data_IF_113088995300
#
_entry.id   IF_113088995300
#
_cell.length_a   1.000
_cell.length_b   1.000
_cell.length_c   1.000
_cell.angle_alpha   90.00
_cell.angle_beta   90.00
_cell.angle_gamma   90.00
#
_symmetry.space_group_name_H-M   'P 1'
#
loop_
_entity.id
_entity.type
_entity.pdbx_description
1 polymer ?
#
# COMPACT_ATOMS: atom_id res chain seq x y z
N UNK A 1 22.49 30.33 -69.44
CA UNK A 1 21.70 30.76 -67.98
C UNK A 1 21.51 29.05 -67.49
N UNK A 2 22.36 28.27 -66.88
CA UNK A 2 22.01 26.97 -66.47
C UNK A 2 21.41 26.70 -65.35
N UNK A 3 20.11 26.57 -65.11
CA UNK A 3 19.64 26.17 -63.54
C UNK A 3 19.81 25.24 -63.08
N UNK A 4 20.56 25.33 -61.82
CA UNK A 4 20.63 24.26 -60.97
C UNK A 4 19.74 23.57 -60.39
N UNK A 5 19.57 22.24 -60.41
CA UNK A 5 17.91 21.44 -59.79
C UNK A 5 18.55 20.95 -58.38
N UNK A 6 17.85 21.90 -57.58
CA UNK A 6 18.62 21.43 -56.00
C UNK A 6 17.85 19.34 -55.70
N UNK A 7 18.55 18.86 -55.43
CA UNK A 7 18.11 17.33 -54.78
C UNK A 7 17.42 17.53 -53.26
N UNK A 8 16.18 17.74 -53.37
CA UNK A 8 15.71 17.19 -52.32
C UNK A 8 15.45 15.82 -51.96
N UNK A 9 16.32 15.52 -51.24
CA UNK A 9 16.23 14.07 -50.89
C UNK A 9 15.43 13.93 -49.71
N UNK A 10 14.50 13.41 -49.09
CA UNK A 10 13.61 12.99 -48.00
C UNK A 10 14.51 12.66 -46.95
N UNK A 11 14.45 14.06 -45.99
CA UNK A 11 15.46 13.53 -44.44
C UNK A 11 14.89 12.54 -43.55
N UNK A 12 15.66 11.26 -43.94
CA UNK A 12 15.71 10.01 -43.16
C UNK A 12 15.70 10.47 -41.79
N UNK A 13 14.76 9.75 -41.19
CA UNK A 13 14.47 9.95 -39.41
C UNK A 13 15.97 9.01 -39.04
N UNK A 14 16.76 9.56 -38.40
CA UNK A 14 17.74 8.98 -37.55
C UNK A 14 17.16 8.17 -36.96
N UNK A 15 17.82 6.77 -37.02
CA UNK A 15 17.55 5.98 -35.34
C UNK A 15 17.74 6.07 -34.61
N UNK A 16 18.71 6.42 -34.57
CA UNK A 16 19.65 7.31 -32.86
C UNK A 16 18.73 8.07 -31.77
N UNK A 17 17.23 8.24 -32.60
CA UNK A 17 16.42 9.64 -31.66
C UNK A 17 15.43 8.49 -31.27
N UNK A 18 15.02 7.95 -32.00
CA UNK A 18 14.33 6.84 -31.00
C UNK A 18 15.29 5.90 -30.29
N UNK A 19 16.02 6.08 -30.19
CA UNK A 19 17.10 4.81 -29.71
C UNK A 19 17.09 5.58 -28.08
N UNK A 20 17.64 7.05 -28.16
CA UNK A 20 17.63 7.82 -27.18
C UNK A 20 16.17 8.13 -26.18
N UNK A 21 15.15 8.48 -26.86
CA UNK A 21 13.89 8.19 -26.41
C UNK A 21 13.62 6.90 -25.74
N UNK A 22 13.69 5.83 -26.36
CA UNK A 22 13.28 4.74 -25.58
C UNK A 22 14.52 4.46 -24.55
N UNK A 23 15.27 4.55 -24.47
CA UNK A 23 16.69 4.31 -23.25
C UNK A 23 16.42 6.05 -22.18
N UNK A 24 15.99 7.08 -22.75
CA UNK A 24 15.65 7.98 -21.20
C UNK A 24 14.32 7.04 -20.80
N UNK A 25 13.45 7.17 -21.79
CA UNK A 25 11.99 6.38 -21.10
C UNK A 25 12.23 5.29 -20.37
N UNK A 26 13.05 4.37 -20.59
CA UNK A 26 13.70 3.52 -20.14
C UNK A 26 14.60 3.47 -18.55
N UNK A 27 15.17 4.85 -18.38
CA UNK A 27 15.82 5.34 -17.50
C UNK A 27 14.79 5.97 -16.09
N UNK A 28 13.85 6.43 -16.95
CA UNK A 28 12.82 7.06 -15.99
C UNK A 28 12.21 6.01 -15.22
N UNK A 29 11.42 4.88 -15.98
CA UNK A 29 10.89 3.78 -14.98
C UNK A 29 11.77 2.84 -13.99
N UNK A 30 13.10 2.70 -13.99
CA UNK A 30 13.94 2.62 -13.79
C UNK A 30 13.44 3.26 -12.13
N UNK A 31 13.42 4.86 -11.67
CA UNK A 31 13.86 5.02 -10.68
C UNK A 31 12.42 5.48 -10.19
N UNK A 32 11.44 4.45 -10.46
CA UNK A 32 9.76 4.76 -10.10
C UNK A 32 9.81 3.56 -8.99
N UNK A 33 10.53 2.38 -8.86
CA UNK A 33 10.59 1.50 -8.14
C UNK A 33 10.57 1.97 -6.22
N UNK A 34 9.48 2.79 -5.73
CA UNK A 34 9.27 2.88 -4.59
C UNK A 34 8.99 1.89 -3.87
N UNK A 35 9.58 1.35 -2.41
CA UNK A 35 9.19 0.55 -1.97
C UNK A 35 8.49 0.74 -1.05
N UNK A 36 7.62 -0.11 -0.85
CA UNK A 36 6.44 0.40 -0.01
C UNK A 36 6.97 0.00 1.37
N UNK A 37 6.99 0.98 2.15
CA UNK A 37 7.41 0.79 3.58
C UNK A 37 6.01 0.14 4.55
N UNK A 38 6.10 -0.60 4.28
CA UNK A 38 4.51 -1.30 5.41
C UNK A 38 5.39 -1.43 6.70
N UNK A 39 4.96 -0.79 7.79
CA UNK A 39 5.62 -0.98 9.22
C UNK A 39 4.29 -1.63 9.93
N UNK A 40 4.91 -2.15 10.88
CA UNK A 40 3.67 -2.94 11.38
C UNK A 40 3.03 -2.00 12.98
N UNK A 41 1.85 -2.23 13.12
CA UNK A 41 1.20 -1.59 14.45
C UNK A 41 2.14 -1.28 15.61
N UNK A 42 2.33 -0.03 15.99
CA UNK A 42 3.36 0.05 17.21
C UNK A 42 2.95 -0.49 18.90
N UNK A 43 1.10 -0.33 18.79
CA UNK A 43 0.91 -0.59 20.21
C UNK A 43 -0.26 -1.95 19.50
N UNK A 44 -0.67 -2.83 20.75
CA UNK A 44 -1.86 -3.66 20.40
C UNK A 44 -2.21 -3.48 22.01
N UNK A 45 -2.90 -3.42 22.93
CA UNK A 45 -3.63 -3.53 24.06
C UNK A 45 -4.93 -4.10 24.18
N UNK A 46 -4.83 -5.15 25.16
CA UNK A 46 -5.88 -6.10 25.71
C UNK A 46 -6.85 -5.61 27.10
N UNK A 47 -7.45 -5.40 27.01
CA UNK A 47 -8.70 -5.30 28.61
C UNK A 47 -9.79 -6.42 28.44
N UNK A 48 -9.64 -7.09 29.32
CA UNK A 48 -10.84 -8.30 29.57
C UNK A 48 -11.84 -7.87 30.94
N UNK A 49 -13.02 -7.80 30.85
CA UNK A 49 -13.80 -6.91 31.84
C UNK A 49 -14.96 -8.36 32.03
N UNK A 50 -14.88 -8.51 33.04
CA UNK A 50 -15.17 -10.17 33.61
C UNK A 50 -16.48 -9.95 33.46
N UNK A 51 -17.32 -9.13 34.31
CA UNK A 51 -18.50 -8.42 34.40
C UNK A 51 -19.40 -8.72 33.32
N UNK A 52 -18.53 -7.57 32.15
CA UNK A 52 -19.53 -7.79 30.77
C UNK A 52 -19.37 -9.07 29.82
N UNK A 53 -18.09 -9.73 30.51
CA UNK A 53 -17.44 -10.91 29.25
C UNK A 53 -16.73 -10.03 28.13
N UNK A 54 -16.19 -8.74 28.13
CA UNK A 54 -16.10 -8.53 26.90
C UNK A 54 -14.21 -7.95 27.01
N UNK A 55 -14.34 -8.83 25.93
CA UNK A 55 -12.58 -8.41 25.60
C UNK A 55 -12.47 -6.82 24.66
N UNK A 56 -12.09 -5.55 25.17
CA UNK A 56 -11.58 -4.68 24.39
C UNK A 56 -10.20 -4.65 24.15
N UNK A 57 -9.92 -4.29 23.05
CA UNK A 57 -8.82 -3.97 22.20
C UNK A 57 -8.72 -2.93 21.93
N UNK A 58 -7.48 -1.74 21.89
CA UNK A 58 -7.21 -1.07 21.17
C UNK A 58 -5.46 -1.29 20.33
N UNK A 59 -5.69 -0.39 19.21
CA UNK A 59 -4.64 -1.08 18.30
C UNK A 59 -4.39 0.68 18.00
N UNK A 60 -2.50 0.68 17.95
CA UNK A 60 -2.15 2.12 17.84
C UNK A 60 -1.35 1.65 16.17
N UNK A 61 -1.71 2.35 15.05
CA UNK A 61 -0.78 2.10 13.68
C UNK A 61 -0.90 3.40 12.81
N UNK A 62 -0.07 4.72 12.87
CA UNK A 62 0.33 5.46 12.61
C UNK A 62 0.36 5.35 10.84
N UNK A 63 -0.91 5.57 10.19
CA UNK A 63 -0.40 5.74 8.53
C UNK A 63 -0.47 7.13 8.29
N UNK A 64 -0.16 7.42 6.64
CA UNK A 64 -0.61 8.61 6.49
C UNK A 64 -1.77 8.50 5.34
N UNK A 65 -1.89 7.28 4.89
CA UNK A 65 -3.44 6.99 4.20
C UNK A 65 -3.83 5.63 4.49
N UNK A 66 -4.83 5.48 5.05
CA UNK A 66 -5.78 4.29 6.00
C UNK A 66 -6.24 3.76 4.60
N UNK A 67 -6.16 4.03 3.64
CA UNK A 67 -7.14 3.14 2.66
C UNK A 67 -6.00 2.53 1.43
N UNK A 68 -4.87 3.05 1.72
CA UNK A 68 -3.82 2.29 0.97
C UNK A 68 -2.35 1.82 1.89
N UNK A 69 -2.15 1.76 3.39
CA UNK A 69 -1.45 1.57 4.45
C UNK A 69 -2.32 1.29 5.42
N UNK A 70 -2.92 -0.21 5.64
CA UNK A 70 -3.50 -0.53 6.62
C UNK A 70 -3.03 -2.01 7.33
N UNK A 71 -3.83 -1.81 8.40
CA UNK A 71 -4.10 -3.72 8.97
C UNK A 71 -5.12 -4.51 8.00
N UNK A 72 -4.18 -5.64 7.42
CA UNK A 72 -5.31 -6.49 6.92
C UNK A 72 -6.02 -6.79 7.45
N UNK A 73 -5.71 -7.58 8.35
CA UNK A 73 -6.43 -8.80 9.26
C UNK A 73 -6.35 -8.61 10.68
N UNK A 74 -7.31 -8.63 11.55
CA UNK A 74 -7.61 -9.19 13.23
C UNK A 74 -7.81 -10.62 13.18
N UNK A 75 -7.06 -11.28 13.80
CA UNK A 75 -7.34 -12.73 14.17
C UNK A 75 -7.45 -12.97 15.71
N UNK A 76 -8.66 -13.22 16.66
CA UNK A 76 -8.82 -13.25 17.90
C UNK A 76 -9.51 -14.89 18.48
N UNK A 77 -8.15 -15.47 19.09
CA UNK A 77 -8.17 -16.55 19.84
C UNK A 77 -8.67 -16.65 20.91
N UNK A 78 -9.42 -17.79 21.20
CA UNK A 78 -10.14 -18.25 22.46
C UNK A 78 -9.39 -19.95 22.69
N UNK A 79 -8.68 -20.10 23.77
CA UNK A 79 -8.02 -21.30 24.01
C UNK A 79 -7.78 -22.58 22.83
N UNK A 80 -6.79 -21.58 22.23
CA UNK A 80 -5.92 -22.28 20.67
C UNK A 80 -6.65 -21.95 19.59
N UNK A 81 -8.61 -21.98 19.81
CA UNK A 81 -9.13 -21.54 18.45
C UNK A 81 -9.25 -20.53 18.05
N UNK A 82 -9.43 -20.31 16.47
CA UNK A 82 -9.69 -19.25 16.53
C UNK A 82 -11.50 -18.28 16.60
N UNK A 83 -11.80 -17.42 17.47
CA UNK A 83 -12.99 -16.97 17.95
C UNK A 83 -13.44 -16.02 17.00
N UNK A 84 -12.99 -15.13 16.39
CA UNK A 84 -13.01 -14.14 15.39
C UNK A 84 -12.19 -13.86 14.53
N UNK A 85 -12.58 -13.29 13.10
CA UNK A 85 -11.58 -13.22 12.47
C UNK A 85 -12.12 -11.49 11.24
N UNK A 86 -11.81 -10.50 11.71
CA UNK A 86 -11.86 -9.67 10.65
C UNK A 86 -11.23 -9.34 9.63
N UNK A 87 -11.33 -8.82 8.58
CA UNK A 87 -10.58 -8.68 7.54
C UNK A 87 -10.88 -6.95 7.20
N UNK A 88 -10.03 -6.32 6.64
CA UNK A 88 -9.94 -4.70 6.41
C UNK A 88 -9.46 -4.77 4.78
N UNK A 89 -10.33 -3.97 4.14
CA UNK A 89 -9.77 -2.95 3.03
C UNK A 89 -9.64 -1.60 3.36
N UNK A 90 -9.86 -1.11 4.72
CA UNK A 90 -9.07 0.63 5.14
C UNK A 90 -8.80 0.14 6.73
N UNK A 91 -8.29 0.65 7.03
CA UNK A 91 -8.13 1.04 8.52
C UNK A 91 -9.22 1.98 8.99
N UNK A 92 -9.95 2.42 9.97
CA UNK A 92 -11.27 2.87 10.75
C UNK A 92 -10.52 4.34 10.77
N UNK A 93 -9.33 4.71 12.02
CA UNK A 93 -8.62 5.65 11.95
C UNK A 93 -7.23 5.34 11.83
N UNK A 94 -6.79 6.45 11.81
CA UNK A 94 -5.13 6.54 11.18
C UNK A 94 -4.02 6.76 11.45
N UNK A 95 -4.50 6.66 13.16
CA UNK A 95 -3.87 6.87 14.37
C UNK A 95 -3.71 5.40 15.48
N UNK A 96 -5.32 5.30 15.56
CA UNK A 96 -5.69 4.34 17.06
C UNK A 96 -7.07 4.25 17.28
N UNK A 97 -7.73 2.47 16.93
CA UNK A 97 -9.32 2.50 17.13
C UNK A 97 -9.28 1.39 17.97
N UNK A 98 -10.11 1.62 18.84
CA UNK A 98 -10.62 0.38 19.51
C UNK A 98 -11.65 -0.54 18.98
N UNK A 99 -12.02 -1.67 19.46
CA UNK A 99 -13.35 -2.78 19.59
C UNK A 99 -13.37 -3.40 20.70
N UNK A 100 -15.11 -3.73 21.15
CA UNK A 100 -15.33 -4.41 22.26
C UNK A 100 -16.19 -5.77 21.57
N UNK A 101 -15.35 -7.07 22.25
CA UNK A 101 -15.88 -7.86 21.49
C UNK A 101 -16.80 -8.92 22.73
N UNK A 102 -17.59 -9.24 22.58
CA UNK A 102 -18.45 -9.78 23.67
C UNK A 102 -18.08 -11.61 23.38
N UNK A 103 -17.30 -11.51 24.54
CA UNK A 103 -15.82 -13.14 24.43
C UNK A 103 -16.10 -13.62 26.04
N UNK A 104 -17.04 -14.71 25.61
CA UNK A 104 -17.67 -15.50 27.54
C UNK A 104 -16.19 -15.99 27.66
N UNK A 105 -16.34 -15.68 28.60
CA UNK A 105 -15.08 -16.88 29.60
C UNK A 105 -15.58 -18.53 29.85
N UNK A 106 -14.83 -19.27 29.08
CA UNK A 106 -16.14 -20.77 28.99
C UNK A 106 -14.46 -21.60 29.37
#
# INVERSE_FOLDING_TARGET
MKQRQKNNKPKQATPWKYLTIILLSASVLMITSFTASAHAPSTLTLSYTLQTQELRITITHQVADPTTHYIAKIEIKKNGATYNTTLYTEQPDPNSFSYSYPVNAT
#
